data_IF_648430892088
#
_entry.id   IF_648430892088
#
_cell.length_a   1.000
_cell.length_b   1.000
_cell.length_c   1.000
_cell.angle_alpha   90.00
_cell.angle_beta   90.00
_cell.angle_gamma   90.00
#
_symmetry.space_group_name_H-M   'P 1'
#
loop_
_entity.id
_entity.type
_entity.pdbx_description
1 polymer ?
#
# COMPACT_ATOMS: atom_id res chain seq x y z
N UNK A 1 9.10 41.19 41.56
CA UNK A 1 8.40 40.29 41.22
C UNK A 1 8.57 39.77 40.09
N UNK A 2 8.52 38.63 40.12
CA UNK A 2 8.83 38.01 38.60
C UNK A 2 7.46 37.88 37.62
N UNK A 3 7.60 38.78 36.62
CA UNK A 3 6.53 38.94 35.81
C UNK A 3 6.72 37.93 34.57
N UNK A 4 5.84 37.37 34.22
CA UNK A 4 6.00 36.37 33.05
C UNK A 4 5.74 36.70 31.88
N UNK A 5 6.91 36.95 30.99
CA UNK A 5 6.80 37.40 30.02
C UNK A 5 6.67 36.49 28.52
N UNK A 6 5.91 36.76 27.37
CA UNK A 6 5.36 36.28 26.65
C UNK A 6 6.89 36.12 25.37
N UNK A 7 6.49 35.12 24.10
CA UNK A 7 7.61 34.78 23.57
C UNK A 7 6.81 36.21 22.34
N UNK A 8 7.87 36.96 22.06
CA UNK A 8 7.92 37.83 20.99
C UNK A 8 8.54 37.95 19.93
N UNK A 9 8.01 38.11 18.54
CA UNK A 9 9.14 38.47 17.38
C UNK A 9 8.70 39.29 16.89
N UNK A 10 9.36 39.66 15.66
CA UNK A 10 9.52 41.20 14.69
C UNK A 10 7.86 41.80 14.63
N UNK A 11 7.04 40.13 14.72
CA UNK A 11 5.74 40.27 14.24
C UNK A 11 4.37 40.61 15.25
N UNK A 12 5.01 40.07 16.74
CA UNK A 12 4.70 40.84 17.81
C UNK A 12 4.45 39.95 18.72
N UNK A 13 3.55 39.83 19.61
CA UNK A 13 3.50 39.01 20.50
C UNK A 13 2.91 37.82 20.07
N UNK A 14 3.32 37.05 20.73
CA UNK A 14 2.45 35.36 20.25
C UNK A 14 2.87 35.53 18.75
N UNK A 15 3.68 36.46 17.62
CA UNK A 15 3.63 36.36 16.22
C UNK A 15 2.50 37.11 15.73
N UNK A 16 1.78 37.51 16.34
CA UNK A 16 0.55 38.48 15.89
C UNK A 16 -0.67 37.32 15.59
N UNK A 17 -0.56 36.28 16.32
CA UNK A 17 -1.63 34.76 15.70
C UNK A 17 -2.01 34.34 17.27
N UNK A 18 -2.29 34.78 18.48
CA UNK A 18 -2.58 34.62 19.70
C UNK A 18 -2.32 35.39 20.40
N UNK A 19 -2.89 35.16 22.08
CA UNK A 19 -3.07 35.85 22.87
C UNK A 19 -1.95 35.27 23.96
N UNK A 20 -1.28 36.35 24.75
CA UNK A 20 -0.32 36.14 25.68
C UNK A 20 -0.76 35.94 27.34
N UNK A 21 -1.19 35.33 27.91
CA UNK A 21 -0.57 35.18 29.65
C UNK A 21 0.04 36.05 30.18
N UNK A 22 0.39 37.06 30.38
CA UNK A 22 1.01 38.09 30.95
C UNK A 22 1.12 38.34 32.48
N UNK A 23 2.20 38.83 32.97
CA UNK A 23 2.29 39.75 34.31
C UNK A 23 2.25 38.88 35.43
N UNK A 24 2.48 38.98 37.11
CA UNK A 24 2.36 38.40 37.83
C UNK A 24 1.78 37.20 38.40
N UNK A 25 0.91 37.15 37.99
CA UNK A 25 0.04 35.70 37.56
C UNK A 25 -0.06 35.17 36.38
N UNK A 26 0.24 35.16 35.05
CA UNK A 26 0.17 35.11 34.06
C UNK A 26 0.77 33.79 33.99
N UNK A 27 1.12 33.12 32.72
CA UNK A 27 1.95 31.74 32.62
C UNK A 27 3.44 32.13 31.72
N UNK A 28 3.34 33.08 31.13
CA UNK A 28 3.95 33.62 29.87
C UNK A 28 3.90 32.59 28.19
N UNK A 29 2.69 31.68 28.65
CA UNK A 29 2.15 31.06 27.15
C UNK A 29 1.58 31.75 26.35
N UNK A 30 1.82 31.77 25.33
CA UNK A 30 0.65 31.69 24.10
C UNK A 30 -0.16 31.14 24.13
N UNK A 31 -1.65 31.35 23.99
CA UNK A 31 -3.03 30.46 23.31
C UNK A 31 -3.08 30.99 21.65
N UNK A 32 -2.61 30.26 20.67
CA UNK A 32 -2.27 30.52 19.29
C UNK A 32 -4.27 30.77 19.09
N UNK A 33 -4.25 31.73 17.99
CA UNK A 33 -5.29 31.03 16.87
C UNK A 33 -5.30 30.29 16.06
N UNK A 34 -6.55 29.65 16.01
CA UNK A 34 -6.86 28.73 15.26
C UNK A 34 -6.17 28.45 13.99
N UNK A 35 -5.46 27.21 13.45
CA UNK A 35 -4.95 27.26 12.50
C UNK A 35 -3.34 27.53 12.84
N UNK A 36 -3.02 28.06 13.85
CA UNK A 36 -1.81 28.50 13.61
C UNK A 36 -0.87 27.87 15.27
N UNK A 37 0.13 27.53 15.20
CA UNK A 37 0.91 26.63 16.24
C UNK A 37 2.23 26.61 16.28
N UNK A 38 2.91 26.21 17.25
CA UNK A 38 4.30 26.49 18.18
C UNK A 38 4.16 27.34 19.07
N UNK A 39 5.11 27.04 20.32
CA UNK A 39 4.94 27.96 21.53
C UNK A 39 5.17 29.56 21.40
N UNK A 40 5.22 30.14 20.07
CA UNK A 40 5.37 31.55 19.68
C UNK A 40 4.54 31.86 18.51
N UNK A 41 3.23 31.03 18.51
CA UNK A 41 2.33 30.67 17.23
C UNK A 41 2.49 31.20 15.79
N UNK A 42 4.16 31.22 15.68
CA UNK A 42 4.98 31.58 14.76
C UNK A 42 4.65 30.35 13.04
N UNK A 43 4.29 29.58 13.75
CA UNK A 43 3.46 28.11 12.66
C UNK A 43 2.27 28.01 11.99
N UNK A 44 1.89 28.49 10.76
CA UNK A 44 0.68 28.04 10.11
C UNK A 44 0.87 26.69 10.08
N UNK A 45 -0.36 25.35 10.09
CA UNK A 45 -1.02 24.34 10.01
C UNK A 45 -0.93 23.87 8.41
N UNK A 46 0.05 22.74 7.50
CA UNK A 46 0.29 22.99 6.49
C UNK A 46 -1.49 22.87 5.69
N UNK A 47 -1.37 23.23 4.45
CA UNK A 47 -2.66 23.18 3.64
C UNK A 47 -3.58 24.54 3.95
N UNK A 48 -3.03 25.53 5.11
CA UNK A 48 -4.40 26.53 5.84
C UNK A 48 -3.95 27.59 4.98
N UNK A 49 -3.63 27.57 3.77
CA UNK A 49 -3.69 28.74 2.89
C UNK A 49 -4.98 29.13 2.18
N UNK A 50 -5.95 28.21 2.29
CA UNK A 50 -7.23 28.52 2.19
C UNK A 50 -8.35 28.59 3.60
N UNK A 51 -7.96 28.83 4.66
CA UNK A 51 -8.14 28.85 5.78
C UNK A 51 -9.03 27.32 6.15
N UNK A 52 -8.22 26.39 5.39
CA UNK A 52 -8.98 25.25 5.77
C UNK A 52 -7.37 24.55 6.18
N UNK A 53 -7.26 23.95 7.09
CA UNK A 53 -6.05 22.95 7.96
C UNK A 53 -6.23 21.79 7.17
N UNK A 54 -5.27 21.17 7.07
CA UNK A 54 -4.89 20.35 5.73
C UNK A 54 -5.76 20.43 4.81
N UNK A 55 -5.16 21.17 4.06
CA UNK A 55 -6.44 21.43 2.76
C UNK A 55 -7.63 20.87 2.47
N UNK A 56 -8.50 20.65 4.07
CA UNK A 56 -9.63 20.82 4.10
C UNK A 56 -10.15 19.23 4.43
N UNK A 57 -9.11 18.21 4.15
CA UNK A 57 -8.99 17.00 4.46
C UNK A 57 -8.52 16.43 5.51
N UNK A 58 -8.58 16.83 7.04
CA UNK A 58 -7.93 16.38 8.12
C UNK A 58 -8.13 18.11 8.82
N UNK A 59 -7.72 17.51 10.70
CA UNK A 59 -7.65 18.03 11.40
C UNK A 59 -6.17 18.05 11.88
N UNK A 60 -5.52 19.33 12.24
CA UNK A 60 -4.28 20.15 12.42
C UNK A 60 -3.63 20.01 13.90
N UNK A 61 -3.06 19.50 14.77
CA UNK A 61 -2.31 19.62 15.90
C UNK A 61 -1.97 20.88 15.71
N UNK A 62 -2.84 21.95 15.79
CA UNK A 62 -2.52 23.57 16.31
C UNK A 62 -2.39 23.54 18.33
N UNK A 63 -2.17 25.46 17.82
CA UNK A 63 -2.43 25.75 19.50
C UNK A 63 -0.55 25.80 19.98
N UNK A 64 -0.45 26.14 20.85
CA UNK A 64 1.00 26.46 21.68
C UNK A 64 1.52 25.27 21.89
N UNK A 65 1.53 24.27 22.18
CA UNK A 65 1.17 22.47 22.41
C UNK A 65 1.67 21.69 21.18
N UNK A 66 1.20 22.55 19.83
CA UNK A 66 0.80 21.46 18.43
C UNK A 66 1.87 21.64 17.88
N UNK A 67 2.27 20.40 16.88
CA UNK A 67 3.56 20.51 16.24
C UNK A 67 3.20 20.82 14.62
N UNK A 68 1.64 20.82 14.43
CA UNK A 68 1.53 21.22 13.03
C UNK A 68 0.97 20.01 12.32
N UNK A 69 1.00 18.50 13.08
CA UNK A 69 0.57 17.09 12.10
C UNK A 69 -0.27 17.43 12.14
N UNK A 70 -1.18 17.02 10.38
CA UNK A 70 -2.33 16.60 10.10
C UNK A 70 -2.85 15.03 10.14
N UNK A 71 -3.91 14.75 10.91
CA UNK A 71 -4.38 13.57 11.23
C UNK A 71 -5.67 13.92 9.66
N UNK A 72 -5.16 13.14 8.82
CA UNK A 72 -6.18 12.91 7.37
C UNK A 72 -7.12 11.96 7.74
N UNK A 73 -8.69 12.74 6.97
CA UNK A 73 -9.99 12.39 6.85
C UNK A 73 -9.86 10.83 5.64
N UNK A 74 -10.47 9.93 5.93
CA UNK A 74 -10.51 8.19 5.33
C UNK A 74 -10.52 8.54 3.89
N UNK A 75 -9.36 8.36 3.25
CA UNK A 75 -9.54 8.28 1.88
C UNK A 75 -8.21 9.40 1.17
N UNK A 76 -7.58 10.65 1.56
CA UNK A 76 -6.76 11.03 1.83
C UNK A 76 -5.77 11.00 2.67
N UNK A 77 -4.14 11.37 1.90
CA UNK A 77 -2.41 11.50 2.92
C UNK A 77 -1.91 12.66 1.96
N UNK A 78 -0.48 12.59 2.47
CA UNK A 78 0.25 13.31 2.10
C UNK A 78 0.33 14.46 3.71
N UNK A 79 1.41 15.12 3.92
CA UNK A 79 1.82 16.26 5.01
C UNK A 79 0.72 16.71 5.31
N UNK A 80 -0.46 17.73 4.11
CA UNK A 80 -1.18 18.09 4.34
C UNK A 80 -2.38 17.86 4.04
N UNK A 81 -2.14 16.28 3.73
CA UNK A 81 -3.89 15.73 3.62
C UNK A 81 -4.55 16.05 1.82
N UNK A 82 -4.04 16.98 1.40
CA UNK A 82 -3.81 17.30 -0.30
C UNK A 82 -4.10 16.14 -1.28
N UNK A 83 -3.33 15.04 -1.23
CA UNK A 83 -3.20 13.68 -1.89
C UNK A 83 -4.46 12.97 -1.39
N UNK A 84 -5.31 12.43 -2.64
CA UNK A 84 -6.13 11.57 -2.45
C UNK A 84 -5.62 9.81 -2.56
N UNK A 85 -5.86 8.98 -2.08
CA UNK A 85 -5.80 7.76 -1.78
C UNK A 85 -5.87 7.24 -3.24
N UNK A 86 -4.69 6.02 -4.06
CA UNK A 86 -4.86 5.34 -5.41
C UNK A 86 -6.42 4.80 -5.27
N UNK A 87 -7.06 5.30 -6.59
CA UNK A 87 -8.47 4.63 -6.68
C UNK A 87 -9.58 5.47 -6.39
N UNK A 88 -9.13 6.91 -5.47
CA UNK A 88 -10.98 6.92 -5.21
C UNK A 88 -11.22 8.41 -6.17
N UNK A 89 -10.00 8.86 -6.71
CA UNK A 89 -10.61 9.90 -8.06
C UNK A 89 -11.22 9.31 -8.98
N UNK A 90 -11.74 8.07 -9.35
CA UNK A 90 -12.41 7.51 -10.57
C UNK A 90 -13.85 6.98 -10.03
N UNK A 91 -14.07 7.67 -8.61
CA UNK A 91 -15.65 7.63 -7.98
C UNK A 91 -15.79 6.05 -7.64
N UNK A 92 -14.02 5.12 -7.50
CA UNK A 92 -14.29 4.14 -6.78
C UNK A 92 -14.08 4.49 -5.12
N UNK A 93 -13.86 3.36 -4.61
CA UNK A 93 -13.55 3.25 -3.38
C UNK A 93 -11.74 3.27 -3.19
N UNK A 94 -11.57 3.78 -2.06
CA UNK A 94 -9.77 3.94 -2.05
C UNK A 94 -9.31 2.55 -2.07
N UNK A 95 -8.17 2.41 -2.90
CA UNK A 95 -7.71 1.00 -2.87
C UNK A 95 -8.83 -0.69 -3.67
N UNK A 96 -9.21 0.63 -4.47
CA UNK A 96 -10.00 -0.36 -5.08
C UNK A 96 -11.21 -0.81 -4.09
N UNK A 97 -11.77 -0.91 -3.10
CA UNK A 97 -11.89 -1.55 -1.96
C UNK A 97 -11.07 -3.01 -2.05
N UNK A 98 -9.99 -3.27 -2.21
CA UNK A 98 -9.53 -4.18 -1.74
C UNK A 98 -8.30 -4.06 -1.32
N UNK A 99 -8.01 -3.13 -0.64
CA UNK A 99 -6.86 -2.80 -0.12
C UNK A 99 -7.10 -2.04 1.39
N UNK A 100 -5.95 -1.27 2.19
CA UNK A 100 -5.97 -0.23 3.23
C UNK A 100 -5.02 0.61 2.45
N UNK A 101 -5.48 2.25 2.62
CA UNK A 101 -4.79 3.01 2.04
C UNK A 101 -4.07 3.67 3.57
N UNK A 102 -2.82 3.48 3.00
CA UNK A 102 -1.33 4.50 3.98
C UNK A 102 -1.43 5.98 3.99
N UNK A 103 -1.71 6.23 4.47
CA UNK A 103 -2.25 8.17 4.59
C UNK A 103 -0.64 8.92 4.22
N UNK A 104 0.14 7.88 4.49
CA UNK A 104 1.80 8.59 5.14
C UNK A 104 3.12 7.96 4.87
N UNK A 105 4.41 8.51 4.34
CA UNK A 105 4.43 10.03 4.05
C UNK A 105 3.35 10.33 2.38
N UNK A 106 3.03 9.69 1.91
CA UNK A 106 2.40 9.76 0.43
C UNK A 106 1.45 8.39 0.55
N UNK A 107 0.09 8.93 0.26
CA UNK A 107 -0.82 8.01 0.23
C UNK A 107 -0.57 6.84 -0.85
N UNK A 108 -0.29 5.56 -0.40
CA UNK A 108 -0.37 4.19 -0.78
C UNK A 108 -0.72 3.58 -0.59
N UNK A 109 -1.21 2.52 -1.52
CA UNK A 109 -2.25 1.21 -1.22
C UNK A 109 -1.40 0.12 -0.62
N UNK A 110 -2.01 -0.40 0.34
CA UNK A 110 -1.38 -2.11 0.74
C UNK A 110 -2.55 -3.06 -0.02
N UNK A 111 -2.57 -3.97 -0.75
CA UNK A 111 -3.87 -4.02 -1.07
C UNK A 111 -3.74 -5.55 -0.44
N UNK A 112 -4.86 -5.79 -0.87
CA UNK A 112 -5.61 -7.25 0.19
C UNK A 112 -5.39 -8.45 -0.47
N UNK A 113 -4.75 -9.85 0.10
CA UNK A 113 -4.34 -10.99 -0.77
C UNK A 113 -5.18 -11.48 -1.91
N UNK A 114 -4.04 -11.21 -2.70
CA UNK A 114 -4.44 -11.57 -4.06
C UNK A 114 -4.61 -10.27 -4.89
N UNK A 115 -4.99 -9.75 -4.27
CA UNK A 115 -5.24 -7.94 -5.79
C UNK A 115 -3.28 -7.22 -5.24
N UNK A 116 -3.29 -6.81 -6.53
CA UNK A 116 -2.52 -5.97 -7.56
C UNK A 116 -2.51 -4.71 -8.27
N UNK A 117 -1.64 -3.98 -8.50
CA UNK A 117 -1.54 -2.54 -8.94
C UNK A 117 -1.50 -1.70 -7.94
N UNK A 118 -1.39 -0.16 -8.41
CA UNK A 118 -0.88 0.96 -7.86
C UNK A 118 -2.58 1.27 -6.62
N UNK A 119 -3.73 0.73 -7.06
CA UNK A 119 -5.19 1.16 -6.54
C UNK A 119 -5.45 -0.37 -6.26
N UNK A 120 -4.91 -1.72 -5.99
CA UNK A 120 -5.47 -2.78 -5.96
C UNK A 120 -6.37 -3.12 -7.16
N UNK A 121 -6.79 -2.95 -8.21
CA UNK A 121 -7.88 -3.21 -9.29
C UNK A 121 -7.68 -4.14 -9.52
N UNK A 122 -6.41 -5.21 -9.55
CA UNK A 122 -6.88 -6.20 -10.54
C UNK A 122 -6.16 -7.43 -9.60
N UNK A 123 -6.81 -8.58 -10.34
CA UNK A 123 -6.61 -9.80 -9.13
C UNK A 123 -6.06 -10.91 -9.67
N UNK A 124 -4.96 -11.10 -9.15
CA UNK A 124 -4.06 -12.65 -9.22
C UNK A 124 -5.15 -13.59 -10.03
N UNK A 125 -4.35 -14.04 -11.36
CA UNK A 125 -4.86 -15.54 -12.11
C UNK A 125 -5.35 -16.32 -10.95
N UNK A 126 -6.12 -17.24 -11.09
CA UNK A 126 -6.25 -18.32 -10.42
C UNK A 126 -6.56 -18.09 -9.42
N UNK A 127 -7.57 -16.32 -8.58
CA UNK A 127 -7.72 -16.52 -7.59
C UNK A 127 -9.33 -16.70 -7.17
N UNK A 128 -9.14 -17.38 -5.91
CA UNK A 128 -10.57 -18.22 -5.42
C UNK A 128 -10.58 -18.50 -4.57
N UNK A 129 -11.63 -18.22 -3.43
CA UNK A 129 -11.78 -17.72 -1.79
C UNK A 129 -10.33 -17.07 -1.36
N UNK A 130 -9.78 -16.51 -1.52
CA UNK A 130 -8.18 -15.85 -0.83
C UNK A 130 -7.09 -16.26 -1.48
N UNK A 131 -7.16 -17.49 -2.45
CA UNK A 131 -6.06 -18.58 -2.69
C UNK A 131 -5.43 -17.50 -4.34
N UNK A 132 -4.64 -17.06 -4.90
CA UNK A 132 -3.92 -16.89 -5.81
C UNK A 132 -3.41 -18.49 -6.78
N UNK A 133 -3.06 -18.46 -8.30
CA UNK A 133 -2.29 -19.28 -8.47
C UNK A 133 -3.05 -20.36 -8.29
N UNK A 134 -4.25 -20.07 -8.63
CA UNK A 134 -5.22 -21.76 -8.12
C UNK A 134 -4.47 -22.41 -6.98
N UNK A 135 -3.77 -22.30 -6.05
CA UNK A 135 -3.65 -22.74 -5.22
C UNK A 135 -2.33 -23.56 -5.73
N UNK A 136 -1.70 -23.44 -6.24
CA UNK A 136 -0.27 -24.02 -6.83
C UNK A 136 0.98 -23.17 -7.21
N UNK A 137 0.95 -21.92 -6.32
CA UNK A 137 1.97 -21.09 -6.63
C UNK A 137 1.97 -19.80 -5.98
N UNK A 138 2.66 -18.97 -5.82
CA UNK A 138 2.30 -17.22 -5.40
C UNK A 138 2.66 -16.28 -6.16
N UNK A 139 1.38 -15.82 -5.34
CA UNK A 139 1.40 -14.68 -6.81
C UNK A 139 2.22 -13.38 -6.28
N UNK A 140 2.88 -12.38 -7.05
CA UNK A 140 3.24 -11.18 -7.06
C UNK A 140 2.04 -10.18 -7.00
N UNK A 141 1.91 -10.18 -5.52
CA UNK A 141 0.48 -8.84 -5.42
C UNK A 141 1.47 -8.14 -4.80
N UNK A 142 0.25 -6.98 -4.28
CA UNK A 142 0.12 -5.70 -3.69
C UNK A 142 0.90 -4.24 -4.51
N UNK A 143 1.03 -3.40 -4.10
CA UNK A 143 0.71 -2.07 -4.97
C UNK A 143 1.37 -1.63 -6.23
N UNK A 144 2.89 -2.63 -5.72
CA UNK A 144 3.76 -2.53 -6.97
C UNK A 144 3.70 -4.30 -7.30
N UNK A 145 2.90 -5.18 -7.34
CA UNK A 145 3.27 -6.29 -7.57
C UNK A 145 2.98 -6.60 -9.12
N UNK A 146 3.52 -7.13 -9.99
CA UNK A 146 3.27 -7.68 -11.16
C UNK A 146 2.16 -8.20 -11.36
N UNK A 147 1.62 -9.20 -10.95
CA UNK A 147 0.20 -10.00 -10.65
C UNK A 147 0.71 -11.48 -11.04
N UNK A 148 2.34 -11.77 -11.59
CA UNK A 148 2.83 -13.28 -12.32
C UNK A 148 2.46 -14.09 -11.02
N UNK A 149 2.52 -15.25 -11.43
CA UNK A 149 2.21 -16.28 -10.10
C UNK A 149 3.62 -17.25 -10.69
N UNK A 150 4.12 -17.54 -9.52
CA UNK A 150 5.51 -18.30 -9.23
C UNK A 150 4.51 -19.22 -8.87
N UNK A 151 4.77 -20.63 -9.87
CA UNK A 151 3.83 -21.72 -9.78
C UNK A 151 4.83 -23.02 -9.03
N UNK A 152 4.80 -23.29 -8.55
CA UNK A 152 4.87 -24.58 -7.44
C UNK A 152 5.73 -25.48 -8.39
N UNK A 153 6.55 -26.58 -8.00
CA UNK A 153 7.28 -27.37 -9.07
C UNK A 153 5.96 -28.36 -9.34
N UNK A 154 6.17 -28.54 -10.69
CA UNK A 154 5.06 -29.32 -11.77
C UNK A 154 3.84 -29.27 -11.92
N UNK A 155 4.01 -28.14 -11.66
CA UNK A 155 2.42 -26.91 -12.18
C UNK A 155 2.89 -25.50 -12.98
N UNK A 156 2.25 -25.66 -13.85
CA UNK A 156 2.07 -24.97 -15.01
C UNK A 156 0.90 -23.81 -15.67
N UNK A 157 1.48 -22.87 -16.63
CA UNK A 157 0.17 -21.91 -17.09
C UNK A 157 0.35 -20.83 -15.62
N UNK A 158 -0.38 -19.69 -16.58
CA UNK A 158 -0.30 -18.59 -15.54
C UNK A 158 -1.28 -18.34 -14.41
N UNK A 159 -1.74 -19.41 -14.21
CA UNK A 159 -2.86 -19.14 -12.92
C UNK A 159 -2.44 -21.07 -12.15
N UNK A 160 -1.37 -21.69 -12.49
CA UNK A 160 -0.66 -22.32 -12.27
C UNK A 160 -1.55 -23.89 -12.47
N UNK A 161 -2.72 -23.49 -12.88
CA UNK A 161 -4.10 -24.81 -13.17
C UNK A 161 -3.65 -25.98 -13.36
N UNK A 162 -2.26 -26.33 -14.22
CA UNK A 162 -2.06 -27.34 -14.76
C UNK A 162 -1.30 -28.13 -14.48
N UNK A 163 -1.39 -29.35 -13.98
CA UNK A 163 -0.34 -30.35 -13.36
C UNK A 163 0.33 -30.72 -14.42
N UNK A 164 1.87 -31.03 -14.03
CA UNK A 164 2.22 -31.73 -15.31
C UNK A 164 1.80 -33.38 -15.59
N UNK A 165 1.90 -33.98 -16.74
CA UNK A 165 1.16 -35.20 -17.35
C UNK A 165 2.28 -36.10 -16.21
N UNK A 166 1.72 -37.71 -16.02
CA UNK A 166 2.19 -38.54 -14.99
C UNK A 166 2.48 -38.58 -13.79
N UNK A 167 2.12 -37.37 -13.47
CA UNK A 167 2.23 -36.81 -11.82
C UNK A 167 2.85 -35.50 -11.46
N UNK A 168 3.10 -35.32 -10.08
CA UNK A 168 3.27 -33.91 -9.82
C UNK A 168 4.29 -34.09 -8.36
N UNK A 169 5.44 -35.07 -9.18
CA UNK A 169 6.55 -35.27 -7.98
C UNK A 169 7.74 -35.25 -9.40
N UNK A 170 8.85 -35.30 -9.43
CA UNK A 170 10.35 -35.48 -9.50
C UNK A 170 10.42 -37.03 -10.39
N UNK A 171 9.72 -37.92 -9.75
CA UNK A 171 9.95 -39.38 -9.73
C UNK A 171 8.81 -39.45 -10.64
N UNK A 172 7.39 -39.11 -10.80
CA UNK A 172 6.05 -38.99 -11.60
C UNK A 172 5.89 -38.05 -13.07
N UNK A 173 6.62 -37.00 -12.62
CA UNK A 173 6.28 -35.84 -14.34
C UNK A 173 6.87 -36.73 -15.13
N UNK A 174 6.25 -36.68 -15.80
CA UNK A 174 6.60 -37.18 -17.40
C UNK A 174 6.77 -38.95 -17.39
N UNK A 175 6.28 -39.48 -16.52
CA UNK A 175 5.68 -40.63 -16.55
C UNK A 175 7.51 -41.35 -15.43
N UNK A 176 8.45 -40.13 -14.76
CA UNK A 176 9.71 -40.34 -14.52
C UNK A 176 10.83 -40.43 -16.60
N UNK A 177 10.23 -39.94 -17.57
CA UNK A 177 11.16 -40.12 -18.62
C UNK A 177 10.87 -39.06 -19.28
N UNK A 178 10.75 -37.66 -19.17
CA UNK A 178 10.73 -36.57 -19.64
C UNK A 178 11.02 -35.75 -18.78
N UNK A 179 11.05 -34.27 -19.32
CA UNK A 179 11.07 -33.30 -18.88
C UNK A 179 9.89 -32.16 -18.93
N UNK A 180 8.86 -31.62 -17.99
CA UNK A 180 7.81 -30.98 -18.18
C UNK A 180 8.25 -29.64 -18.28
N UNK A 181 7.28 -29.10 -19.50
CA UNK A 181 7.29 -26.99 -19.01
C UNK A 181 6.60 -26.61 -17.83
N UNK A 182 7.16 -26.45 -16.74
CA UNK A 182 6.36 -26.16 -15.40
C UNK A 182 6.21 -24.19 -15.87
N UNK A 183 6.26 -23.78 -14.79
CA UNK A 183 5.77 -22.37 -14.17
C UNK A 183 4.97 -21.65 -14.86
N UNK A 184 4.78 -20.40 -14.90
CA UNK A 184 3.51 -19.76 -15.29
C UNK A 184 3.81 -19.26 -16.74
N UNK A 185 4.88 -19.21 -17.20
CA UNK A 185 5.14 -19.34 -18.86
C UNK A 185 5.19 -20.93 -19.46
N UNK A 186 4.89 -21.97 -18.31
CA UNK A 186 5.22 -23.11 -18.77
C UNK A 186 3.85 -23.63 -19.45
N UNK A 187 3.65 -24.31 -20.50
CA UNK A 187 2.20 -25.26 -21.02
C UNK A 187 1.97 -25.84 -20.18
N UNK A 188 2.60 -26.82 -19.49
CA UNK A 188 2.29 -28.15 -18.62
C UNK A 188 2.75 -29.37 -19.57
N UNK A 189 3.35 -29.35 -20.56
CA UNK A 189 3.58 -30.06 -21.35
C UNK A 189 4.84 -31.00 -21.41
N UNK A 190 4.85 -32.40 -21.64
CA UNK A 190 6.44 -33.51 -21.50
C UNK A 190 7.18 -33.32 -22.72
N UNK A 191 8.45 -33.06 -22.46
CA UNK A 191 9.58 -33.32 -23.72
C UNK A 191 9.98 -34.72 -23.43
N UNK A 192 9.53 -35.92 -24.21
CA UNK A 192 10.01 -37.28 -23.54
C UNK A 192 11.40 -37.54 -23.55
N UNK A 193 11.65 -38.31 -22.95
CA UNK A 193 13.00 -39.02 -23.15
C UNK A 193 13.33 -39.98 -24.44
N UNK A 194 14.65 -40.13 -25.23
CA UNK A 194 14.44 -40.56 -26.26
C UNK A 194 14.13 -42.31 -25.82
N UNK A 195 13.12 -42.99 -26.59
CA UNK A 195 12.52 -44.17 -26.66
C UNK A 195 10.98 -44.26 -25.87
N UNK A 196 10.86 -43.07 -25.48
CA UNK A 196 9.63 -42.91 -24.82
C UNK A 196 8.49 -41.61 -25.71
N UNK A 197 7.90 -42.05 -25.55
CA UNK A 197 6.39 -41.24 -25.86
C UNK A 197 4.73 -41.61 -25.57
N UNK A 198 3.78 -40.14 -25.92
CA UNK A 198 2.95 -39.77 -25.64
C UNK A 198 2.42 -39.11 -24.44
N UNK A 199 1.71 -38.09 -24.14
CA UNK A 199 1.56 -37.01 -23.39
C UNK A 199 1.94 -37.29 -22.11
N UNK A 200 2.54 -38.13 -21.02
CA UNK A 200 3.02 -38.46 -19.99
C UNK A 200 4.03 -38.58 -20.51
N UNK A 201 4.93 -39.36 -21.46
CA UNK A 201 5.80 -40.13 -21.48
C UNK A 201 5.88 -41.52 -21.34
N UNK A 202 4.61 -42.40 -21.33
CA UNK A 202 4.29 -43.74 -20.18
C UNK A 202 4.26 -44.65 -21.44
N UNK A 203 4.72 -44.52 -22.84
CA UNK A 203 4.76 -45.51 -23.34
C UNK A 203 6.22 -45.62 -24.20
N UNK A 204 6.92 -46.93 -24.00
CA UNK A 204 7.96 -46.96 -24.90
C UNK A 204 8.21 -47.73 -25.81
N UNK A 205 9.20 -47.30 -26.96
CA UNK A 205 9.19 -47.24 -28.52
C UNK A 205 9.38 -49.13 -28.36
N UNK A 206 8.78 -49.85 -29.23
CA UNK A 206 9.16 -51.01 -29.82
C UNK A 206 10.42 -51.56 -30.36
N UNK A 207 11.39 -52.20 -29.70
CA UNK A 207 13.13 -52.14 -29.96
C UNK A 207 13.00 -53.21 -30.89
#
# INVERSE_FOLDING_TARGET
>A
TCEHDCPSTSLGVCSGHGTCSDGASGTGACACDALWHSEDCSSQCPGAEDNNACSGHGTCADGASGDGACVCEAGYGSADCSQPCPGLTLGVSACSGHGVCAQQPAPSCACDATWYGSDCHEQCPGSTAGVACSGHGTCDAGATGSGLCACDPFYAGEDCSKPCPGGTTDASACSGHGTCAQGSLGTGLCACDPGYWGPACENECPG
#
